data_IF_901504336925
#
_entry.id   IF_901504336925
#
_cell.length_a   1.000
_cell.length_b   1.000
_cell.length_c   1.000
_cell.angle_alpha   90.00
_cell.angle_beta   90.00
_cell.angle_gamma   90.00
#
_symmetry.space_group_name_H-M   'P 1'
#
loop_
_entity.id
_entity.type
_entity.pdbx_description
1 polymer ?
#
# COMPACT_ATOMS: atom_id res chain seq x y z
N UNK A 1 3.25 -8.11 -11.04
CA UNK A 1 3.46 -6.81 -11.51
C UNK A 1 3.56 -5.52 -10.57
N UNK A 2 3.19 -4.62 -11.21
CA UNK A 2 4.06 -3.18 -10.17
C UNK A 2 2.97 -2.57 -10.00
N UNK A 3 2.11 -2.05 -8.72
CA UNK A 3 0.86 -1.79 -8.28
C UNK A 3 1.40 -0.78 -7.54
N UNK A 4 0.18 0.50 -7.33
CA UNK A 4 0.29 1.46 -6.43
C UNK A 4 -0.87 1.29 -5.71
N UNK A 5 -1.02 1.26 -4.30
CA UNK A 5 -2.34 1.08 -3.45
C UNK A 5 -2.43 2.34 -2.94
N UNK A 6 -3.22 3.23 -2.89
CA UNK A 6 -4.02 4.68 -2.15
C UNK A 6 -4.60 3.59 -1.00
N UNK A 7 -4.43 4.22 -0.21
CA UNK A 7 -5.35 3.56 1.24
C UNK A 7 -4.74 2.42 1.73
N UNK A 8 -3.75 1.89 1.75
CA UNK A 8 -3.36 0.80 2.06
C UNK A 8 -3.88 -0.10 3.44
N UNK A 9 -4.00 1.36 4.51
CA UNK A 9 -3.76 0.57 5.47
C UNK A 9 -5.91 1.30 5.50
N UNK A 10 -6.10 1.26 5.29
CA UNK A 10 -7.72 1.09 5.11
C UNK A 10 -8.10 -0.58 5.30
N UNK A 11 -9.67 -0.57 5.50
CA UNK A 11 -9.80 -1.93 5.42
C UNK A 11 -9.86 -3.24 3.90
N UNK A 12 -10.02 -2.73 2.96
CA UNK A 12 -9.65 -2.89 1.98
C UNK A 12 -8.48 -2.77 1.51
N UNK A 13 -7.91 -1.88 1.17
CA UNK A 13 -6.40 -1.39 0.44
C UNK A 13 -5.32 -2.64 1.35
N UNK A 14 -5.62 -2.53 2.93
CA UNK A 14 -4.92 -4.25 3.66
C UNK A 14 -4.92 -5.53 2.77
N UNK A 15 -6.23 -5.85 2.97
CA UNK A 15 -5.92 -6.77 2.15
C UNK A 15 -6.06 -7.02 0.26
N UNK A 16 -6.03 -6.12 -0.23
CA UNK A 16 -5.05 -5.83 -1.59
C UNK A 16 -3.77 -5.92 -1.20
N UNK A 17 -2.83 -4.97 -0.58
CA UNK A 17 -1.78 -4.89 -0.33
C UNK A 17 -0.90 -6.75 0.21
N UNK A 18 -2.02 -7.48 1.13
CA UNK A 18 -1.91 -8.38 1.81
C UNK A 18 -1.66 -9.68 0.26
N UNK A 19 -2.38 -9.46 -0.97
CA UNK A 19 -2.77 -10.42 -1.44
C UNK A 19 -1.79 -9.92 -3.06
N UNK A 20 -1.65 -9.15 -3.11
CA UNK A 20 -1.00 -8.54 -4.33
C UNK A 20 1.03 -9.51 -3.79
N UNK A 21 1.35 -9.30 -2.66
CA UNK A 21 2.52 -9.48 -2.45
C UNK A 21 2.40 -11.28 -2.18
N UNK A 22 1.75 -11.47 -1.82
CA UNK A 22 0.99 -13.19 -2.15
C UNK A 22 1.46 -13.95 -3.06
N UNK A 23 0.73 -13.17 -4.01
CA UNK A 23 1.18 -13.24 -5.63
C UNK A 23 2.84 -12.98 -5.92
N UNK A 24 3.30 -12.53 -5.65
CA UNK A 24 4.80 -12.04 -6.04
C UNK A 24 4.44 -11.11 -6.22
N UNK A 25 3.53 -9.72 -6.42
CA UNK A 25 4.11 -8.62 -7.04
C UNK A 25 4.76 -7.32 -6.20
N UNK A 26 5.28 -6.73 -6.99
CA UNK A 26 5.77 -5.24 -6.66
C UNK A 26 4.49 -4.16 -5.86
N UNK A 27 4.65 -3.96 -4.41
CA UNK A 27 3.70 -3.13 -4.38
C UNK A 27 4.14 -1.77 -3.82
N UNK A 28 3.42 -0.41 -3.99
CA UNK A 28 3.66 0.82 -3.55
C UNK A 28 2.67 0.86 -2.96
N UNK A 29 2.68 1.33 -1.11
CA UNK A 29 1.52 1.76 -0.67
C UNK A 29 1.58 3.39 -0.48
N UNK A 30 0.77 3.96 -0.85
CA UNK A 30 0.92 5.69 -0.21
C UNK A 30 -0.32 5.81 1.16
N UNK A 31 0.48 5.97 2.12
CA UNK A 31 -0.14 5.86 3.48
C UNK A 31 -0.35 7.37 4.40
N UNK A 32 -1.16 7.52 5.17
CA UNK A 32 -0.83 8.89 5.68
C UNK A 32 0.09 8.52 6.95
N UNK A 33 -0.32 7.36 7.83
CA UNK A 33 0.79 6.71 8.82
C UNK A 33 1.13 5.59 8.57
N UNK A 34 2.64 5.55 8.32
CA UNK A 34 2.98 4.19 7.82
C UNK A 34 3.06 3.13 8.88
N UNK A 35 3.12 3.45 10.01
CA UNK A 35 2.98 2.89 11.07
C UNK A 35 2.00 2.06 11.70
N UNK A 36 0.62 2.45 10.93
CA UNK A 36 -0.55 1.63 11.04
C UNK A 36 -0.24 0.28 9.91
N UNK A 37 0.58 0.95 8.84
CA UNK A 37 0.60 -0.36 7.69
C UNK A 37 1.70 -1.87 8.50
N UNK A 38 0.77 -3.04 8.95
CA UNK A 38 1.39 -4.28 9.90
C UNK A 38 1.65 -5.05 8.89
N UNK A 39 2.27 -4.84 7.83
CA UNK A 39 2.52 -5.82 6.74
C UNK A 39 4.05 -5.65 6.36
N UNK A 40 5.21 -6.42 6.67
CA UNK A 40 6.72 -5.66 5.67
C UNK A 40 6.42 -6.90 4.99
N UNK A 41 7.33 -6.45 3.68
CA UNK A 41 7.69 -7.78 2.39
C UNK A 41 9.12 -7.20 1.86
N UNK A 42 10.16 -7.53 1.21
CA UNK A 42 11.47 -7.01 0.28
C UNK A 42 10.42 -6.39 -0.96
N UNK A 43 9.29 -6.89 -1.41
CA UNK A 43 8.39 -6.41 -2.29
C UNK A 43 7.24 -5.26 -1.78
N UNK A 44 7.47 -4.35 -0.99
CA UNK A 44 6.62 -3.44 -0.67
C UNK A 44 7.41 -2.44 -0.08
N UNK A 45 6.83 -1.20 -0.74
CA UNK A 45 7.79 -0.07 -0.69
C UNK A 45 6.84 0.99 -0.03
N UNK A 46 6.72 1.61 1.04
CA UNK A 46 5.54 2.42 1.87
C UNK A 46 6.07 3.78 1.59
N UNK A 47 4.83 4.51 1.45
CA UNK A 47 5.13 5.96 1.33
C UNK A 47 4.47 7.01 1.95
N UNK A 48 5.03 7.43 2.60
CA UNK A 48 4.09 8.13 3.70
C UNK A 48 3.20 9.69 2.42
N UNK A 49 2.02 9.65 2.76
CA UNK A 49 1.80 10.93 1.30
C UNK A 49 0.10 10.75 1.65
N UNK A 50 -0.71 11.95 1.16
CA UNK A 50 -2.11 11.92 0.86
C UNK A 50 -2.24 11.94 -0.94
N UNK A 51 -2.99 11.07 -0.91
CA UNK A 51 -3.34 11.96 -2.70
C UNK A 51 -4.61 13.17 -2.31
N UNK A 52 -4.62 13.62 -2.94
CA UNK A 52 -5.06 15.14 -3.27
C UNK A 52 -5.65 15.15 -4.64
N UNK A 53 -6.97 16.00 -5.29
CA UNK A 53 -7.10 16.01 -6.75
C UNK A 53 -7.03 17.23 -6.67
N UNK A 54 -6.38 17.96 -7.81
CA UNK A 54 -6.51 19.32 -7.79
C UNK A 54 -7.90 20.03 -8.44
N UNK A 55 -8.34 20.92 -7.82
CA UNK A 55 -9.60 21.43 -7.78
C UNK A 55 -9.96 22.23 -8.90
#
# INVERSE_FOLDING_TARGET
MKLVVLGATGRTGRLVVEQALAAGHTVTALVRSPEKLATSSSNLRVVAGQAEVDR
#
